data_IF_722004889712
#
_entry.id   IF_722004889712
#
_cell.length_a   1.000
_cell.length_b   1.000
_cell.length_c   1.000
_cell.angle_alpha   90.00
_cell.angle_beta   90.00
_cell.angle_gamma   90.00
#
_symmetry.space_group_name_H-M   'P 1'
#
loop_
_entity.id
_entity.type
_entity.pdbx_description
1 polymer ?
#
# COMPACT_ATOMS: atom_id res chain seq x y z
N UNK A 1 -18.96 -30.37 10.19
CA UNK A 1 -18.15 -29.24 9.90
C UNK A 1 -17.47 -29.06 8.74
N UNK A 2 -18.35 -27.68 7.99
CA UNK A 2 -17.79 -27.57 6.53
C UNK A 2 -16.63 -26.60 6.47
N UNK A 3 -15.52 -27.31 6.02
CA UNK A 3 -13.88 -26.46 6.01
C UNK A 3 -14.55 -25.55 4.64
N UNK A 4 -14.63 -24.30 4.79
CA UNK A 4 -14.41 -23.51 4.02
C UNK A 4 -13.23 -23.46 3.07
N UNK A 5 -13.94 -23.28 1.56
CA UNK A 5 -12.55 -24.02 0.77
C UNK A 5 -11.67 -22.52 0.97
N UNK A 6 -10.03 -22.38 0.92
CA UNK A 6 -9.02 -21.52 0.61
C UNK A 6 -9.26 -20.70 -0.56
N UNK A 7 -9.76 -19.44 -0.15
CA UNK A 7 -8.98 -18.48 -1.61
C UNK A 7 -7.50 -18.32 -1.72
N UNK A 8 -6.82 -18.41 -2.71
CA UNK A 8 -5.70 -17.88 -2.55
C UNK A 8 -5.50 -17.10 -4.07
N UNK A 9 -4.63 -16.06 -3.75
CA UNK A 9 -3.96 -14.86 -4.67
C UNK A 9 -3.25 -15.14 -5.04
N UNK A 10 -2.40 -14.52 -6.05
CA UNK A 10 -0.67 -13.90 -6.17
C UNK A 10 -0.67 -12.38 -6.01
N UNK A 11 0.46 -12.65 -5.63
CA UNK A 11 0.64 -10.90 -5.22
C UNK A 11 2.47 -10.65 -6.24
N UNK A 12 2.27 -9.87 -6.89
CA UNK A 12 4.01 -9.41 -7.19
C UNK A 12 4.13 -7.88 -6.94
N UNK A 13 5.66 -7.52 -7.12
CA UNK A 13 5.75 -6.96 -6.42
C UNK A 13 7.29 -6.59 -7.26
N UNK A 14 7.27 -5.12 -8.60
CA UNK A 14 8.12 -5.39 -9.58
C UNK A 14 7.98 -6.82 -10.48
N UNK A 15 9.52 -6.96 -10.96
CA UNK A 15 8.93 -8.61 -11.76
C UNK A 15 9.20 -9.78 -10.72
N UNK A 16 9.09 -9.32 -9.84
CA UNK A 16 8.79 -10.66 -8.86
C UNK A 16 7.37 -11.06 -8.41
N UNK A 17 7.17 -12.63 -8.29
CA UNK A 17 5.48 -12.57 -8.64
C UNK A 17 6.08 -13.96 -7.38
N UNK A 18 5.23 -14.18 -6.41
CA UNK A 18 5.02 -15.21 -5.78
C UNK A 18 3.39 -15.51 -5.60
N UNK A 19 3.24 -16.68 -6.13
CA UNK A 19 1.95 -17.27 -6.70
C UNK A 19 1.31 -17.99 -5.05
N UNK A 20 -0.12 -18.50 -4.89
CA UNK A 20 -0.68 -19.18 -4.05
C UNK A 20 -0.42 -18.32 -2.55
N UNK A 21 -1.26 -17.10 -2.74
CA UNK A 21 -0.59 -16.29 -1.10
C UNK A 21 -2.15 -16.26 -0.83
N UNK A 22 -2.49 -16.88 0.54
CA UNK A 22 -3.66 -17.49 1.02
C UNK A 22 -4.90 -15.90 1.53
N UNK A 23 -5.43 -15.66 1.07
CA UNK A 23 -6.20 -14.28 1.49
C UNK A 23 -6.72 -13.94 2.57
N UNK A 24 -6.97 -15.13 4.21
CA UNK A 24 -7.02 -14.72 4.62
C UNK A 24 -5.79 -14.11 5.40
N UNK A 25 -4.52 -14.35 4.77
CA UNK A 25 -2.95 -13.70 5.55
C UNK A 25 -2.65 -12.58 5.03
N UNK A 26 -3.44 -12.01 3.95
CA UNK A 26 -3.42 -10.85 3.48
C UNK A 26 -3.04 -9.73 4.60
N UNK A 27 -4.46 -9.50 5.40
CA UNK A 27 -4.65 -8.77 6.31
C UNK A 27 -3.37 -8.33 7.40
N UNK A 28 -3.04 -9.60 7.94
CA UNK A 28 -1.82 -9.87 8.69
C UNK A 28 -0.59 -9.41 7.83
N UNK A 29 -0.52 -9.54 6.98
CA UNK A 29 1.03 -9.12 5.73
C UNK A 29 1.09 -7.59 5.75
N UNK A 30 -0.11 -7.29 5.40
CA UNK A 30 -0.61 -5.93 5.56
C UNK A 30 0.39 -5.07 6.88
N UNK A 31 -0.36 -5.74 7.57
CA UNK A 31 -0.19 -5.15 9.30
C UNK A 31 1.38 -5.38 10.32
N UNK A 32 1.98 -6.82 9.35
CA UNK A 32 2.99 -6.62 9.19
C UNK A 32 3.86 -5.79 8.31
N UNK A 33 3.73 -5.30 7.29
CA UNK A 33 4.84 -3.90 6.23
C UNK A 33 4.84 -5.18 5.09
N UNK A 34 5.24 -6.64 5.00
CA UNK A 34 5.33 -7.68 4.51
C UNK A 34 4.88 -7.03 3.01
N UNK A 35 3.42 -7.08 3.13
CA UNK A 35 2.70 -6.61 1.57
C UNK A 35 2.45 -5.06 1.95
N UNK A 36 3.15 -4.59 1.10
CA UNK A 36 3.19 -3.19 0.73
C UNK A 36 1.96 -2.46 -0.43
N UNK A 37 1.73 -1.57 -0.14
CA UNK A 37 0.14 -0.91 -0.44
C UNK A 37 0.81 -0.51 -2.09
N UNK A 38 1.99 -0.14 -2.68
CA UNK A 38 2.28 -0.26 -4.00
C UNK A 38 2.69 -1.67 -4.44
N UNK A 39 2.30 -3.16 -3.89
CA UNK A 39 2.28 -4.09 -4.48
C UNK A 39 1.28 -4.36 -4.88
N UNK A 40 1.25 -5.07 -6.14
CA UNK A 40 0.36 -5.64 -7.25
C UNK A 40 -0.21 -7.28 -6.87
N UNK A 41 -1.60 -7.28 -6.49
CA UNK A 41 -2.12 -8.41 -6.47
C UNK A 41 -3.23 -8.76 -7.73
N UNK A 42 -3.61 -9.97 -7.92
CA UNK A 42 -4.24 -11.08 -9.07
C UNK A 42 -4.96 -12.21 -8.45
N UNK A 43 -6.12 -12.50 -8.42
CA UNK A 43 -6.51 -13.56 -9.00
C UNK A 43 -6.92 -14.48 -9.87
N UNK A 44 -6.77 -14.32 -11.01
CA UNK A 44 -6.40 -14.61 -12.20
C UNK A 44 -4.99 -14.61 -12.90
N UNK A 45 -3.94 -13.96 -12.35
CA UNK A 45 -3.41 -13.69 -12.98
C UNK A 45 -2.86 -13.18 -14.10
N UNK A 46 -3.75 -12.45 -14.71
CA UNK A 46 -4.14 -11.42 -15.62
C UNK A 46 -4.70 -10.71 -15.36
N UNK A 47 -5.53 -9.82 -14.72
CA UNK A 47 -5.95 -8.66 -13.67
C UNK A 47 -5.38 -8.28 -12.68
N UNK A 48 -4.08 -6.99 -12.75
CA UNK A 48 -3.12 -6.56 -11.81
C UNK A 48 -3.68 -5.36 -10.93
N UNK A 49 -3.69 -5.45 -9.50
CA UNK A 49 -4.36 -4.33 -8.80
C UNK A 49 -3.59 -3.70 -7.70
N UNK A 50 -3.32 -2.81 -7.78
CA UNK A 50 -1.81 -2.39 -6.55
C UNK A 50 -2.99 -2.31 -4.87
N UNK A 51 -2.64 -3.17 -4.13
CA UNK A 51 -2.77 -3.60 -2.89
C UNK A 51 -3.54 -2.56 -2.05
N UNK A 52 -2.74 -0.90 -2.31
CA UNK A 52 -3.30 0.11 -1.22
C UNK A 52 -5.15 0.81 -2.49
N UNK A 53 -4.76 0.18 -4.03
CA UNK A 53 -6.29 0.80 -4.44
C UNK A 53 -7.24 -0.46 -4.44
N UNK A 54 -7.38 -1.63 -4.13
CA UNK A 54 -7.80 -2.83 -4.27
C UNK A 54 -9.51 -2.32 -3.16
N UNK A 55 -10.32 -2.94 -3.68
CA UNK A 55 -11.43 -2.24 -2.76
C UNK A 55 -12.05 -2.48 -1.48
N UNK A 56 -11.33 -4.02 -0.84
CA UNK A 56 -11.30 -4.74 0.54
C UNK A 56 -9.98 -4.54 1.34
N UNK A 57 -8.78 -4.27 0.27
CA UNK A 57 -7.28 -3.89 0.90
C UNK A 57 -6.92 -2.57 1.39
N UNK A 58 -7.75 -1.40 0.85
CA UNK A 58 -7.31 -0.04 1.01
C UNK A 58 -7.59 0.43 2.59
N UNK A 59 -8.32 0.05 3.20
CA UNK A 59 -9.25 0.48 4.35
C UNK A 59 -7.89 -0.33 5.50
N UNK A 60 -6.97 -1.29 5.01
CA UNK A 60 -5.90 -1.47 6.01
C UNK A 60 -4.33 -0.90 5.91
N UNK A 61 -4.44 -0.11 4.64
CA UNK A 61 -3.63 1.22 4.43
C UNK A 61 -3.40 2.36 5.07
N UNK A 62 -4.48 2.90 4.64
CA UNK A 62 -5.28 3.73 5.31
C UNK A 62 -5.19 4.18 6.84
N UNK A 63 -5.63 2.91 7.24
CA UNK A 63 -5.67 3.40 8.94
C UNK A 63 -4.01 2.86 9.07
N UNK A 64 -3.24 3.50 10.14
CA UNK A 64 -2.55 3.53 10.99
C UNK A 64 -2.60 2.17 12.40
N UNK A 65 -3.14 1.12 11.86
CA UNK A 65 -3.11 -0.33 12.64
C UNK A 65 -1.53 -0.18 13.27
N UNK A 66 -1.21 0.80 14.03
CA UNK A 66 -0.17 0.54 14.93
C UNK A 66 -0.99 -0.45 16.38
N UNK A 67 0.15 -1.26 16.38
CA UNK A 67 -0.09 -2.14 17.67
C UNK A 67 0.01 -1.35 19.06
N UNK A 68 -0.83 -0.09 19.09
CA UNK A 68 -0.86 0.83 20.22
C UNK A 68 -2.25 0.89 20.64
N UNK A 69 -2.89 0.07 21.52
CA UNK A 69 -3.58 0.38 22.50
C UNK A 69 -3.21 2.27 23.13
N UNK A 70 -3.98 3.41 22.32
CA UNK A 70 -4.94 4.41 23.58
C UNK A 70 -5.04 4.82 22.45
N UNK A 71 -6.54 4.88 22.95
CA UNK A 71 -7.56 6.60 22.55
C UNK A 71 -8.10 6.32 21.36
N UNK A 72 -8.85 5.98 21.21
CA UNK A 72 -10.58 6.20 20.93
C UNK A 72 -10.83 8.05 21.06
N UNK A 73 -10.47 8.13 20.08
CA UNK A 73 -11.67 9.40 19.47
C UNK A 73 -11.48 9.23 17.64
N UNK A 74 -13.29 8.92 17.50
CA UNK A 74 -14.47 9.61 16.92
C UNK A 74 -14.01 10.88 16.47
N UNK A 75 -14.15 10.51 15.04
CA UNK A 75 -14.57 11.57 14.46
C UNK A 75 -14.83 11.17 13.09
N UNK A 76 -16.11 10.51 12.89
CA UNK A 76 -17.54 11.11 11.94
C UNK A 76 -16.70 11.20 10.63
N UNK A 77 -17.77 10.50 9.65
CA UNK A 77 -17.78 10.28 8.29
C UNK A 77 -18.05 11.11 7.64
N UNK A 78 -17.13 11.80 6.74
CA UNK A 78 -17.49 12.56 5.34
C UNK A 78 -16.59 11.96 4.09
N UNK A 79 -17.13 11.49 3.10
CA UNK A 79 -17.30 11.44 1.75
C UNK A 79 -16.64 13.26 1.37
N UNK A 80 -15.44 13.49 1.32
CA UNK A 80 -15.62 14.30 0.07
C UNK A 80 -13.71 13.24 -0.91
N UNK A 81 -13.87 13.01 -2.63
CA UNK A 81 -12.84 12.59 -3.09
C UNK A 81 -12.30 14.26 -3.15
N UNK A 82 -11.13 14.36 -2.98
CA UNK A 82 -10.16 14.95 -3.48
C UNK A 82 -8.47 14.87 -3.18
N UNK A 83 -8.19 14.79 -4.56
CA UNK A 83 -7.19 14.64 -5.02
C UNK A 83 -6.07 15.58 -4.17
N UNK A 84 -5.18 15.37 -3.14
CA UNK A 84 -5.19 16.37 -2.42
C UNK A 84 -3.50 16.54 -2.71
N UNK A 85 -3.53 17.82 -3.42
CA UNK A 85 -2.64 18.82 -3.45
C UNK A 85 -0.82 18.09 -3.46
N UNK A 86 -0.11 19.04 -4.42
CA UNK A 86 1.03 18.95 -4.45
C UNK A 86 1.50 19.76 -3.32
N UNK A 87 2.93 18.78 -2.70
CA UNK A 87 3.24 19.50 -1.60
C UNK A 87 3.82 20.89 -1.88
N UNK A 88 3.78 21.97 -1.03
CA UNK A 88 4.65 23.31 -1.17
C UNK A 88 5.82 23.22 -1.06
N UNK A 89 6.79 22.83 -1.26
CA UNK A 89 8.68 22.94 -1.36
C UNK A 89 9.03 22.06 -2.39
N UNK A 90 8.84 21.66 -3.04
CA UNK A 90 9.59 19.89 -3.64
C UNK A 90 10.45 20.87 -4.61
N UNK A 91 10.58 21.75 -5.47
CA UNK A 91 11.29 22.43 -6.13
C UNK A 91 12.56 23.15 -5.41
N UNK A 92 12.66 23.32 -3.96
CA UNK A 92 13.97 23.84 -3.82
C UNK A 92 14.33 22.99 -3.46
N UNK A 93 14.07 21.40 -2.94
CA UNK A 93 15.11 20.42 -2.52
C UNK A 93 15.97 19.48 -3.76
N UNK A 94 14.63 20.02 -4.90
CA UNK A 94 15.25 19.19 -6.32
C UNK A 94 16.30 20.02 -7.02
N UNK A 95 16.48 21.28 -6.58
CA UNK A 95 17.49 22.14 -7.10
C UNK A 95 18.75 21.66 -6.03
N UNK A 96 18.69 22.00 -5.05
CA UNK A 96 20.19 21.32 -4.21
C UNK A 96 20.29 20.18 -4.54
N UNK A 97 19.82 19.04 -4.63
CA UNK A 97 20.11 17.77 -5.34
C UNK A 97 20.98 17.85 -6.40
N UNK A 98 19.76 18.85 -7.77
CA UNK A 98 20.66 18.65 -8.83
C UNK A 98 22.09 19.38 -8.62
N UNK A 99 22.32 20.31 -8.41
CA UNK A 99 23.60 21.40 -8.09
C UNK A 99 24.66 20.70 -7.58
N UNK A 100 24.32 20.17 -6.07
CA UNK A 100 25.64 18.29 -6.02
C UNK A 100 25.72 17.72 -6.56
N UNK A 101 24.99 17.34 -7.59
CA UNK A 101 25.15 15.90 -8.26
C UNK A 101 26.25 16.93 -9.81
N UNK A 102 26.25 18.32 -9.87
CA UNK A 102 27.38 19.05 -10.65
C UNK A 102 28.46 19.00 -10.10
N UNK A 103 28.55 19.24 -9.18
CA UNK A 103 29.70 19.27 -8.50
C UNK A 103 30.59 18.22 -8.44
N UNK A 104 30.10 17.05 -8.18
CA UNK A 104 31.20 15.77 -8.06
C UNK A 104 31.18 14.77 -9.93
N UNK A 105 30.95 15.71 -10.96
CA UNK A 105 31.33 15.34 -12.71
C UNK A 105 32.16 16.48 -12.82
N UNK A 106 32.58 16.92 -12.36
CA UNK A 106 33.77 18.06 -12.24
C UNK A 106 35.46 17.21 -12.46
#
# INVERSE_FOLDING_TARGET
>A
MTKKPIKLVMVRRGGITIPNVPTQKLRTFIRKRTLLGTDEISGDGKSWVRADRHYQLRKLFSNEDCPTNILKEKNDLSDELEFSEKPPNLENDLQEVADLLKDINQ
#
